data_IF_951598705553
#
_entry.id   IF_951598705553
#
_cell.length_a   1.000
_cell.length_b   1.000
_cell.length_c   1.000
_cell.angle_alpha   90.00
_cell.angle_beta   90.00
_cell.angle_gamma   90.00
#
_symmetry.space_group_name_H-M   'P 1'
#
loop_
_entity.id
_entity.type
_entity.pdbx_description
1 polymer ?
#
# COMPACT_ATOMS: atom_id res chain seq x y z
N UNK A 1 2.27 41.44 -47.82
CA UNK A 1 4.08 40.99 -48.23
C UNK A 1 4.31 40.06 -46.83
N UNK A 2 4.03 38.79 -47.69
CA UNK A 2 5.31 37.39 -48.08
C UNK A 2 6.28 37.73 -47.43
N UNK A 3 6.89 36.70 -47.44
CA UNK A 3 6.68 35.20 -46.99
C UNK A 3 7.51 34.37 -46.06
N UNK A 4 7.14 33.34 -46.54
CA UNK A 4 8.85 32.14 -45.99
C UNK A 4 9.81 32.42 -44.98
N UNK A 5 9.17 31.14 -44.32
CA UNK A 5 10.64 29.79 -44.05
C UNK A 5 11.95 30.09 -44.39
N UNK A 6 12.98 29.61 -43.44
CA UNK A 6 13.86 28.55 -43.87
C UNK A 6 15.16 28.96 -43.37
N UNK A 7 15.01 27.48 -42.51
CA UNK A 7 15.90 26.44 -42.28
C UNK A 7 17.61 26.68 -42.79
N UNK A 8 18.22 26.07 -42.22
CA UNK A 8 19.40 25.21 -42.28
C UNK A 8 19.51 24.61 -41.02
N UNK A 9 19.13 22.91 -40.79
CA UNK A 9 19.49 21.91 -41.31
C UNK A 9 21.13 21.32 -41.34
N UNK A 10 21.39 20.41 -40.10
CA UNK A 10 21.83 19.15 -41.31
C UNK A 10 22.53 18.26 -39.99
N UNK A 11 22.46 17.11 -39.83
CA UNK A 11 22.33 15.66 -40.72
C UNK A 11 22.29 14.47 -40.10
N UNK A 12 21.39 13.79 -39.82
CA UNK A 12 21.22 13.25 -38.96
C UNK A 12 21.37 11.58 -40.39
N UNK A 13 21.81 10.93 -40.61
CA UNK A 13 22.49 9.76 -41.55
C UNK A 13 21.40 9.26 -42.41
N UNK A 14 20.65 9.07 -43.28
CA UNK A 14 19.81 8.34 -43.93
C UNK A 14 20.87 6.60 -43.94
N UNK A 15 19.58 5.92 -43.35
CA UNK A 15 20.45 4.35 -44.04
C UNK A 15 19.05 3.40 -44.17
N UNK A 16 17.99 3.39 -45.02
CA UNK A 16 16.91 2.69 -45.38
C UNK A 16 16.90 1.31 -44.77
N UNK A 17 15.61 0.97 -44.21
CA UNK A 17 15.32 -0.21 -43.43
C UNK A 17 13.70 -0.09 -44.56
N UNK A 18 13.32 -0.87 -45.98
CA UNK A 18 12.22 -0.83 -46.22
C UNK A 18 11.55 -1.85 -45.80
N UNK A 19 10.09 -1.13 -44.36
CA UNK A 19 9.27 -1.71 -43.73
C UNK A 19 7.94 -2.16 -44.43
N UNK A 20 7.37 -2.60 -45.16
CA UNK A 20 5.85 -2.79 -45.97
C UNK A 20 5.21 -2.45 -44.46
N UNK A 21 4.27 -1.49 -45.48
CA UNK A 21 2.63 -1.13 -44.80
C UNK A 21 1.39 -2.03 -44.79
N UNK A 22 0.63 -2.16 -44.09
CA UNK A 22 0.25 -3.54 -42.93
C UNK A 22 -0.86 -4.38 -43.83
N UNK A 23 -0.62 -5.43 -44.02
CA UNK A 23 -2.05 -6.65 -43.74
C UNK A 23 -2.63 -6.56 -42.62
N UNK A 24 -3.65 -5.83 -42.69
CA UNK A 24 -4.60 -6.01 -41.93
C UNK A 24 -5.64 -6.91 -41.70
N UNK A 25 -4.75 -8.01 -40.93
CA UNK A 25 -5.41 -9.59 -40.69
C UNK A 25 -6.12 -8.88 -39.62
N UNK A 26 -7.93 -9.04 -39.82
CA UNK A 26 -9.05 -9.02 -38.52
C UNK A 26 -8.87 -9.30 -37.37
N UNK A 27 -8.00 -8.63 -36.43
CA UNK A 27 -8.15 -9.34 -34.89
C UNK A 27 -8.88 -9.80 -34.66
N UNK A 28 -9.25 -10.99 -34.72
CA UNK A 28 -10.27 -11.60 -34.27
C UNK A 28 -10.18 -12.21 -32.28
N UNK A 29 -10.79 -10.74 -31.85
CA UNK A 29 -10.31 -10.78 -30.35
C UNK A 29 -11.16 -11.88 -29.59
N UNK A 30 -10.49 -13.02 -29.24
CA UNK A 30 -11.19 -14.43 -28.34
C UNK A 30 -12.21 -13.73 -27.25
N UNK A 31 -13.28 -13.70 -27.79
CA UNK A 31 -14.77 -13.24 -26.82
C UNK A 31 -14.92 -14.54 -25.75
N UNK A 32 -14.04 -15.55 -25.88
CA UNK A 32 -13.88 -16.36 -24.55
C UNK A 32 -13.88 -15.87 -23.55
N UNK A 33 -12.33 -15.08 -23.89
CA UNK A 33 -11.62 -14.69 -21.89
C UNK A 33 -12.32 -13.55 -21.52
N UNK A 34 -13.31 -12.49 -22.26
CA UNK A 34 -14.01 -11.68 -21.83
C UNK A 34 -15.40 -12.06 -21.03
N UNK A 35 -15.77 -13.19 -21.39
CA UNK A 35 -17.21 -13.80 -21.32
C UNK A 35 -16.65 -14.89 -19.70
N UNK A 36 -15.15 -15.43 -19.86
CA UNK A 36 -14.67 -16.39 -18.87
C UNK A 36 -14.56 -14.90 -17.96
N UNK A 37 -13.80 -14.06 -17.67
CA UNK A 37 -13.76 -12.82 -16.90
C UNK A 37 -15.16 -12.46 -16.52
N UNK A 38 -16.38 -12.05 -17.42
CA UNK A 38 -17.72 -11.49 -16.90
C UNK A 38 -18.11 -12.70 -16.01
N UNK A 39 -17.80 -13.92 -16.09
CA UNK A 39 -18.36 -15.15 -15.52
C UNK A 39 -17.79 -15.62 -14.13
N UNK A 40 -16.75 -15.12 -14.32
CA UNK A 40 -15.79 -14.48 -12.77
C UNK A 40 -16.18 -14.13 -12.27
N UNK A 41 -16.56 -12.34 -12.75
CA UNK A 41 -17.38 -11.45 -11.92
C UNK A 41 -18.39 -11.71 -11.40
N UNK A 42 -18.83 -12.53 -12.05
CA UNK A 42 -20.97 -12.44 -11.73
C UNK A 42 -20.77 -13.58 -10.61
N UNK A 43 -19.63 -14.63 -10.62
CA UNK A 43 -19.65 -15.53 -9.85
C UNK A 43 -19.28 -15.08 -8.64
N UNK A 44 -18.22 -14.14 -8.64
CA UNK A 44 -17.98 -13.09 -7.43
C UNK A 44 -18.99 -12.41 -7.00
N UNK A 45 -19.51 -11.85 -7.37
CA UNK A 45 -20.67 -10.70 -6.82
C UNK A 45 -21.70 -11.60 -6.46
N UNK A 46 -22.41 -12.67 -7.24
CA UNK A 46 -23.07 -14.01 -6.69
C UNK A 46 -23.14 -14.69 -5.17
N UNK A 47 -22.25 -14.45 -4.80
CA UNK A 47 -20.92 -15.61 -3.28
C UNK A 47 -21.44 -14.11 -2.47
N UNK A 48 -21.09 -13.12 -2.95
CA UNK A 48 -21.15 -12.22 -1.57
C UNK A 48 -22.45 -12.05 -0.95
N UNK A 49 -23.65 -12.41 -1.20
CA UNK A 49 -24.96 -12.48 -0.06
C UNK A 49 -24.56 -13.77 0.69
N UNK A 50 -24.11 -14.77 -0.25
CA UNK A 50 -23.59 -16.27 0.37
C UNK A 50 -22.77 -16.40 1.97
N UNK A 51 -21.59 -15.45 1.54
CA UNK A 51 -20.80 -15.03 2.31
C UNK A 51 -21.26 -13.90 3.63
N UNK A 52 -22.20 -13.16 3.44
CA UNK A 52 -23.17 -12.15 4.12
C UNK A 52 -24.09 -12.88 5.23
N UNK A 53 -24.76 -14.12 4.66
CA UNK A 53 -25.95 -15.00 4.94
C UNK A 53 -24.77 -15.96 6.02
N UNK A 54 -23.45 -16.87 5.90
CA UNK A 54 -22.64 -17.71 6.47
C UNK A 54 -22.62 -16.77 7.79
N UNK A 55 -24.05 -16.96 8.88
CA UNK A 55 -23.89 -16.35 10.05
C UNK A 55 -23.21 -17.69 10.62
N UNK A 56 -22.06 -17.33 11.74
CA UNK A 56 -21.23 -18.23 12.54
C UNK A 56 -21.86 -18.75 12.90
N UNK A 57 -21.71 -20.11 12.77
CA UNK A 57 -22.67 -21.83 13.91
C UNK A 57 -21.84 -21.63 14.71
N UNK A 58 -22.56 -20.84 15.67
CA UNK A 58 -22.63 -21.02 16.93
C UNK A 58 -22.45 -22.52 18.15
N UNK A 59 -20.67 -22.80 17.44
CA UNK A 59 -20.53 -23.82 17.97
C UNK A 59 -19.35 -24.26 19.27
N UNK A 60 -19.23 -22.95 20.05
CA UNK A 60 -18.39 -22.61 21.05
C UNK A 60 -19.15 -21.88 21.87
N UNK A 61 -18.64 -22.63 23.06
CA UNK A 61 -20.04 -22.40 24.12
C UNK A 61 -19.74 -20.75 24.79
N UNK A 62 -18.58 -20.87 24.83
CA UNK A 62 -17.96 -18.80 24.90
C UNK A 62 -17.45 -18.06 23.60
N UNK A 63 -17.94 -17.04 23.22
CA UNK A 63 -17.09 -16.02 22.61
C UNK A 63 -15.46 -15.67 23.42
N UNK A 64 -14.83 -15.74 22.41
CA UNK A 64 -13.74 -16.36 22.73
C UNK A 64 -12.87 -15.16 22.25
N UNK A 65 -11.68 -14.21 23.07
CA UNK A 65 -10.97 -13.01 21.72
C UNK A 65 -9.92 -13.79 20.80
N UNK A 66 -9.85 -14.79 21.07
CA UNK A 66 -8.77 -15.41 19.78
C UNK A 66 -7.52 -14.63 19.89
N UNK A 67 -7.03 -14.43 20.39
CA UNK A 67 -5.37 -13.99 20.28
C UNK A 67 -4.29 -14.68 19.83
N UNK A 68 -4.87 -16.10 20.39
CA UNK A 68 -3.23 -16.78 20.77
C UNK A 68 -3.21 -17.47 19.38
N UNK A 69 -1.96 -17.74 19.25
CA UNK A 69 -1.36 -17.72 17.50
C UNK A 69 -1.52 -17.09 16.24
N UNK A 70 -1.68 -15.89 16.70
CA UNK A 70 -2.01 -14.91 15.52
C UNK A 70 -1.08 -14.51 15.70
N UNK A 71 0.05 -13.75 16.11
CA UNK A 71 1.12 -13.41 16.18
C UNK A 71 1.01 -11.74 15.50
N UNK A 72 0.01 -11.32 16.16
CA UNK A 72 -0.05 -10.11 16.80
C UNK A 72 0.76 -9.00 17.26
N UNK A 73 1.19 -7.63 15.95
CA UNK A 73 2.00 -6.72 16.86
C UNK A 73 1.96 -6.40 17.90
N UNK A 74 2.67 -6.81 18.97
CA UNK A 74 2.53 -6.35 20.05
C UNK A 74 1.40 -6.77 21.01
N UNK A 75 0.69 -7.94 20.76
CA UNK A 75 -1.13 -8.50 20.90
C UNK A 75 -1.97 -7.30 20.96
N UNK A 76 -1.68 -6.34 19.83
CA UNK A 76 -2.65 -5.54 19.92
C UNK A 76 -3.76 -5.87 18.94
N UNK A 77 -4.99 -6.71 19.46
CA UNK A 77 -6.20 -7.35 18.25
C UNK A 77 -7.05 -5.83 18.76
N UNK A 78 -7.07 -5.02 19.20
CA UNK A 78 -8.45 -3.71 19.07
C UNK A 78 -7.52 -2.44 19.40
N UNK A 79 -7.79 -1.46 17.88
CA UNK A 79 -7.08 -0.11 17.78
C UNK A 79 -7.08 0.68 19.37
N UNK A 80 -7.99 0.62 20.34
CA UNK A 80 -7.81 1.11 21.75
C UNK A 80 -6.77 0.38 22.18
N UNK A 81 -6.26 -0.52 22.17
CA UNK A 81 -5.25 -0.97 22.93
C UNK A 81 -3.76 -0.59 22.19
N UNK A 82 -3.57 -0.49 21.24
CA UNK A 82 -2.91 0.49 20.60
C UNK A 82 -2.47 1.88 21.14
N UNK A 83 -3.80 2.34 21.63
CA UNK A 83 -3.43 3.65 22.43
C UNK A 83 -3.34 3.83 23.36
N UNK A 84 -3.52 3.09 24.45
CA UNK A 84 -3.18 2.57 25.48
C UNK A 84 -2.26 2.70 25.78
N UNK A 85 -1.02 1.47 24.70
CA UNK A 85 0.23 1.54 24.65
C UNK A 85 0.81 2.80 24.59
N UNK A 86 0.83 3.44 23.58
CA UNK A 86 1.24 5.00 23.15
C UNK A 86 0.75 5.90 24.20
N UNK A 87 -0.02 6.15 25.10
CA UNK A 87 -0.75 6.94 25.64
C UNK A 87 0.55 6.65 27.16
N UNK A 88 0.46 5.41 27.71
CA UNK A 88 1.35 4.43 29.10
C UNK A 88 2.15 5.32 28.72
N UNK A 89 3.16 5.16 27.60
CA UNK A 89 4.58 5.25 27.01
C UNK A 89 4.68 6.79 27.11
N UNK A 90 4.06 7.29 26.23
CA UNK A 90 4.07 9.09 26.16
C UNK A 90 3.85 9.58 27.50
N UNK A 91 2.72 8.89 27.94
CA UNK A 91 2.73 9.85 29.46
C UNK A 91 3.92 9.74 30.15
N UNK A 92 4.28 8.82 30.64
CA UNK A 92 6.02 8.39 31.07
C UNK A 92 6.55 9.55 30.40
N UNK A 93 6.95 9.41 29.22
CA UNK A 93 8.20 10.59 28.14
C UNK A 93 7.60 11.66 28.88
N UNK A 94 6.38 11.66 28.63
CA UNK A 94 6.14 13.29 28.99
C UNK A 94 6.42 14.25 30.42
N UNK A 95 6.26 13.33 31.45
CA UNK A 95 6.59 13.39 32.81
C UNK A 95 8.06 13.53 32.58
N UNK A 96 9.03 11.90 32.18
CA UNK A 96 10.86 12.16 32.14
C UNK A 96 11.21 13.66 31.73
N UNK A 97 10.44 13.73 30.25
CA UNK A 97 11.06 15.44 29.47
C UNK A 97 10.81 16.24 29.70
N UNK A 98 9.74 16.97 30.71
CA UNK A 98 9.62 17.54 31.52
C UNK A 98 10.41 17.97 32.84
N UNK A 99 10.57 17.07 33.25
CA UNK A 99 11.83 16.88 34.56
C UNK A 99 13.51 17.11 34.13
N UNK A 100 13.72 16.92 32.23
CA UNK A 100 14.89 17.35 32.02
C UNK A 100 15.51 18.50 32.44
N UNK A 101 14.93 20.02 32.74
CA UNK A 101 14.92 20.59 32.86
C UNK A 101 16.28 20.79 34.33
N UNK A 102 15.77 19.50 35.10
CA UNK A 102 16.13 19.44 36.31
C UNK A 102 17.71 18.88 36.77
N UNK A 103 17.90 18.30 35.44
CA UNK A 103 18.97 16.85 35.20
C UNK A 103 20.58 17.16 34.62
N UNK A 104 21.05 18.88 34.67
CA UNK A 104 21.60 19.76 34.04
C UNK A 104 21.61 19.59 32.18
N UNK A 105 22.07 20.72 31.45
CA UNK A 105 22.22 20.90 30.26
C UNK A 105 23.86 20.20 29.64
N UNK A 106 23.44 19.31 28.88
CA UNK A 106 24.53 18.61 28.48
C UNK A 106 24.84 18.62 27.13
N UNK A 107 25.03 20.09 26.91
CA UNK A 107 25.04 20.43 24.89
C UNK A 107 26.57 20.18 24.64
N UNK A 108 27.45 20.18 25.55
CA UNK A 108 28.95 20.15 24.89
C UNK A 108 29.29 19.34 24.84
N UNK A 109 30.10 18.65 23.88
CA UNK A 109 30.16 17.18 23.46
C UNK A 109 30.85 16.52 24.23
N UNK A 110 31.57 16.92 25.10
CA UNK A 110 32.56 16.24 26.55
C UNK A 110 31.51 16.11 27.70
N UNK A 111 30.27 16.67 27.86
CA UNK A 111 29.59 16.65 28.72
C UNK A 111 29.18 15.55 29.48
N UNK A 112 29.61 14.17 28.73
CA UNK A 112 29.17 13.06 29.12
C UNK A 112 29.85 11.94 30.37
N UNK A 113 30.15 11.36 31.02
CA UNK A 113 30.31 10.22 31.96
C UNK A 113 31.60 9.55 31.24
N UNK A 114 32.94 10.32 31.12
CA UNK A 114 33.56 9.70 30.97
C UNK A 114 34.73 9.52 32.35
N UNK A 115 35.46 8.79 31.65
CA UNK A 115 36.80 7.30 32.31
C UNK A 115 38.17 8.22 33.26
#
# INVERSE_FOLDING_TARGET
>A
MATMLKTQQQLAARTATRAVAPRVRGAVRCNASLQQQAKKAAAAIAAAPVMLAASPAFAIVDERLNGDGTGLPFGVNDPALGWVIVAVAGLVWAVFYASQKDFGDFEDPDSGLDL
#
